data_IF_428554193474
#
_entry.id   IF_428554193474
#
_cell.length_a   1.000
_cell.length_b   1.000
_cell.length_c   1.000
_cell.angle_alpha   90.00
_cell.angle_beta   90.00
_cell.angle_gamma   90.00
#
_symmetry.space_group_name_H-M   'P 1'
#
loop_
_entity.id
_entity.type
_entity.pdbx_description
1 polymer ?
#
# COMPACT_ATOMS: atom_id res chain seq x y z
N UNK A 1 1.25 13.33 28.31
CA UNK A 1 1.72 11.96 27.41
C UNK A 1 1.16 11.81 26.59
N UNK A 2 1.45 11.69 25.07
CA UNK A 2 0.29 11.42 24.11
C UNK A 2 0.05 10.05 24.06
N UNK A 3 -1.55 9.55 23.62
CA UNK A 3 -1.58 8.48 24.00
C UNK A 3 -2.40 7.99 22.21
N UNK A 4 -1.91 7.30 21.63
CA UNK A 4 -2.62 7.27 20.28
C UNK A 4 -2.90 5.57 19.78
N UNK A 5 -4.03 5.09 19.48
CA UNK A 5 -4.44 3.71 18.89
C UNK A 5 -4.91 4.50 17.39
N UNK A 6 -4.85 3.06 16.18
CA UNK A 6 -5.31 2.66 15.40
C UNK A 6 -6.84 1.94 15.93
N UNK A 7 -7.89 2.01 15.43
CA UNK A 7 -9.22 1.04 15.62
C UNK A 7 -9.55 1.06 14.07
N UNK A 8 -10.92 -0.34 14.01
CA UNK A 8 -11.51 -0.29 13.57
C UNK A 8 -12.93 -0.35 14.07
N UNK A 9 -14.02 -0.03 13.22
CA UNK A 9 -15.54 0.10 13.52
C UNK A 9 -15.81 -1.05 12.93
N UNK A 10 -17.32 -1.31 13.18
CA UNK A 10 -18.30 -2.41 13.00
C UNK A 10 -18.56 -2.09 10.97
N UNK A 11 -18.37 -1.01 10.58
CA UNK A 11 -18.13 -0.89 9.08
C UNK A 11 -17.22 -1.73 8.60
N UNK A 12 -15.82 -1.45 8.86
CA UNK A 12 -14.57 -1.89 8.48
C UNK A 12 -13.64 -1.03 8.28
N UNK A 13 -14.39 0.61 8.86
CA UNK A 13 -13.35 1.70 8.68
C UNK A 13 -12.58 1.83 9.68
N UNK A 14 -11.18 1.96 9.16
CA UNK A 14 -10.20 2.37 9.96
C UNK A 14 -10.20 4.01 10.32
N UNK A 15 -9.69 4.18 11.57
CA UNK A 15 -9.66 5.16 12.29
C UNK A 15 -8.67 5.34 13.31
N UNK A 16 -8.10 6.63 13.37
CA UNK A 16 -7.09 6.69 14.42
C UNK A 16 -7.69 7.63 15.52
N UNK A 17 -7.67 7.73 16.89
CA UNK A 17 -7.61 8.12 18.06
C UNK A 17 -6.30 8.88 18.84
N UNK A 18 -6.52 9.62 19.10
CA UNK A 18 -5.42 10.66 19.87
C UNK A 18 -5.82 11.17 21.17
N UNK A 19 -4.94 11.24 21.92
CA UNK A 19 -5.42 12.35 23.30
C UNK A 19 -4.09 12.56 23.93
N UNK A 20 -4.15 14.23 23.95
CA UNK A 20 -3.01 14.45 25.36
C UNK A 20 -3.30 15.16 25.64
N UNK A 21 -3.05 15.15 27.22
CA UNK A 21 -4.27 15.80 28.42
C UNK A 21 -5.34 15.37 28.16
N UNK A 22 -6.18 16.89 28.28
CA UNK A 22 -7.43 16.54 27.70
C UNK A 22 -8.02 16.83 26.18
N UNK A 23 -7.19 17.17 25.67
CA UNK A 23 -7.24 17.30 23.91
C UNK A 23 -7.71 15.91 23.05
N UNK A 24 -9.05 15.44 22.36
CA UNK A 24 -9.15 14.47 21.71
C UNK A 24 -8.81 14.64 20.38
N UNK A 25 -8.59 13.93 19.75
CA UNK A 25 -8.49 13.83 18.45
C UNK A 25 -8.97 12.41 17.98
N UNK A 26 -10.29 12.31 16.71
CA UNK A 26 -10.58 11.60 16.24
C UNK A 26 -10.78 11.58 14.61
N UNK A 27 -10.17 10.81 13.99
CA UNK A 27 -10.42 10.34 12.82
C UNK A 27 -10.50 9.15 12.26
N UNK A 28 -11.89 9.25 11.11
CA UNK A 28 -12.14 7.86 10.47
C UNK A 28 -12.11 7.51 8.86
N UNK A 29 -11.07 7.07 8.37
CA UNK A 29 -11.26 7.42 6.63
C UNK A 29 -12.34 6.49 6.19
N UNK A 30 -13.59 7.66 6.34
CA UNK A 30 -14.60 7.40 5.46
C UNK A 30 -14.82 7.85 4.33
N UNK A 31 -15.85 7.86 3.27
CA UNK A 31 -15.89 8.70 1.90
C UNK A 31 -16.50 10.46 2.46
N UNK A 32 -17.21 10.51 3.88
CA UNK A 32 -17.25 11.61 4.61
C UNK A 32 -16.23 12.55 5.51
N UNK A 33 -16.47 13.58 5.49
CA UNK A 33 -15.53 14.69 6.55
C UNK A 33 -15.40 13.96 8.08
N UNK A 34 -15.19 12.94 8.65
CA UNK A 34 -15.37 12.27 9.50
C UNK A 34 -13.75 12.43 10.30
N UNK A 35 -13.60 13.97 11.13
CA UNK A 35 -12.57 14.48 11.64
C UNK A 35 -13.18 15.10 12.87
N UNK A 36 -12.94 15.17 13.95
CA UNK A 36 -13.25 15.84 15.28
C UNK A 36 -12.05 16.37 16.20
N UNK A 37 -11.77 17.24 16.75
CA UNK A 37 -11.73 17.62 18.06
C UNK A 37 -12.04 18.17 19.24
N UNK A 38 -11.97 17.44 20.23
CA UNK A 38 -12.85 17.49 21.29
C UNK A 38 -11.96 17.55 22.90
N UNK A 39 -12.99 17.90 23.91
CA UNK A 39 -12.28 17.57 25.08
C UNK A 39 -12.74 16.36 25.97
N UNK A 40 -11.23 15.76 26.20
CA UNK A 40 -11.66 14.37 27.39
C UNK A 40 -12.18 14.54 28.09
N UNK A 41 -12.83 15.42 28.60
CA UNK A 41 -13.70 15.53 29.93
C UNK A 41 -15.33 15.30 29.80
N UNK A 42 -15.63 15.63 28.62
CA UNK A 42 -16.48 15.38 28.06
C UNK A 42 -16.70 13.75 27.93
N UNK A 43 -15.91 12.91 27.73
CA UNK A 43 -16.04 11.16 28.11
C UNK A 43 -15.86 11.30 29.12
N UNK A 44 -15.22 11.82 30.56
CA UNK A 44 -15.37 11.85 31.91
C UNK A 44 -16.17 11.91 32.16
N UNK A 45 -17.18 13.03 31.95
CA UNK A 45 -18.38 13.13 33.05
C UNK A 45 -19.65 12.38 32.39
N UNK A 46 -19.07 11.83 30.64
CA UNK A 46 -20.20 10.55 30.37
C UNK A 46 -20.07 9.31 30.93
N UNK A 47 -18.78 8.84 31.44
CA UNK A 47 -18.26 7.27 31.82
C UNK A 47 -18.97 7.21 33.42
N UNK A 48 -19.24 8.37 34.10
CA UNK A 48 -19.56 8.94 35.57
C UNK A 48 -20.84 8.81 35.52
N UNK A 49 -21.50 9.09 34.60
CA UNK A 49 -22.85 9.24 34.62
C UNK A 49 -23.85 8.40 34.00
N UNK A 50 -24.87 8.62 34.32
CA UNK A 50 -26.08 7.16 34.06
C UNK A 50 -26.96 7.95 32.78
N UNK A 51 -26.63 8.81 32.23
CA UNK A 51 -27.22 9.37 30.97
C UNK A 51 -27.54 8.13 29.89
N UNK A 52 -26.61 7.91 29.53
CA UNK A 52 -26.39 6.72 28.81
C UNK A 52 -25.28 5.82 29.00
N UNK A 53 -26.50 4.87 29.29
CA UNK A 53 -26.09 3.16 29.57
C UNK A 53 -25.32 2.56 29.10
N UNK A 54 -25.26 2.99 27.68
CA UNK A 54 -24.48 2.52 26.72
C UNK A 54 -22.44 2.66 27.15
N UNK A 55 -22.49 3.74 27.99
CA UNK A 55 -21.00 4.30 28.02
C UNK A 55 -20.79 4.56 29.80
N UNK A 56 -21.80 4.74 30.57
CA UNK A 56 -21.20 4.31 31.74
C UNK A 56 -20.28 3.40 32.14
N UNK A 57 -19.63 3.89 33.21
CA UNK A 57 -18.68 2.66 34.26
C UNK A 57 -17.31 2.82 32.94
N UNK A 58 -17.03 3.52 31.83
CA UNK A 58 -15.83 3.21 31.36
C UNK A 58 -14.47 3.61 32.13
N UNK A 59 -13.44 3.05 31.66
CA UNK A 59 -12.57 3.65 31.89
C UNK A 59 -12.00 5.24 31.31
N UNK A 60 -11.79 5.83 32.46
CA UNK A 60 -11.11 7.58 32.44
C UNK A 60 -9.68 7.64 31.99
N UNK A 61 -8.88 6.73 32.51
CA UNK A 61 -7.84 7.02 32.60
C UNK A 61 -7.07 6.63 31.40
N UNK A 62 -7.42 5.77 30.06
CA UNK A 62 -7.14 5.69 28.59
C UNK A 62 -8.29 5.67 28.12
N UNK A 63 -8.22 5.85 26.67
CA UNK A 63 -8.62 5.29 25.63
C UNK A 63 -9.03 3.88 25.24
N UNK A 64 -10.61 3.40 25.22
CA UNK A 64 -11.08 2.32 25.07
C UNK A 64 -12.43 2.33 24.20
N UNK A 65 -12.17 0.96 23.59
CA UNK A 65 -13.79 1.05 22.68
C UNK A 65 -14.84 2.06 22.81
N UNK A 66 -15.22 1.85 24.39
CA UNK A 66 -16.39 2.71 24.47
C UNK A 66 -15.98 4.35 24.58
N UNK A 67 -14.48 4.72 24.98
CA UNK A 67 -14.25 6.64 24.81
C UNK A 67 -14.70 6.43 23.51
N UNK A 68 -13.74 5.54 22.72
CA UNK A 68 -13.99 5.87 21.25
C UNK A 68 -15.20 5.45 20.10
N UNK A 69 -15.74 4.89 20.72
CA UNK A 69 -17.36 5.02 20.50
C UNK A 69 -18.46 6.06 20.46
N UNK A 70 -18.29 6.66 22.29
CA UNK A 70 -18.70 7.74 22.94
C UNK A 70 -18.85 8.47 21.60
N UNK A 71 -17.10 9.23 21.30
CA UNK A 71 -16.74 10.03 20.41
C UNK A 71 -17.19 10.07 18.97
N UNK A 72 -17.53 8.70 17.97
CA UNK A 72 -17.75 8.15 17.16
C UNK A 72 -19.56 8.62 17.26
N UNK A 73 -20.35 9.17 18.26
CA UNK A 73 -21.61 9.35 17.91
C UNK A 73 -21.77 10.60 17.26
N UNK A 74 -21.07 11.50 17.32
CA UNK A 74 -20.63 12.92 15.71
C UNK A 74 -21.14 12.65 14.34
N UNK A 75 -20.37 11.57 14.48
CA UNK A 75 -20.81 10.55 12.99
C UNK A 75 -21.68 9.54 12.78
N UNK A 76 -22.71 9.12 13.87
CA UNK A 76 -23.57 8.09 13.92
C UNK A 76 -24.63 7.57 13.06
N UNK A 77 -25.27 8.92 12.27
CA UNK A 77 -25.96 9.31 11.17
C UNK A 77 -25.15 8.56 9.68
N UNK A 78 -24.00 8.29 10.19
CA UNK A 78 -22.70 7.94 8.58
C UNK A 78 -22.16 6.72 8.64
N UNK A 79 -22.05 6.64 9.94
CA UNK A 79 -21.06 5.65 10.19
C UNK A 79 -21.06 4.43 11.53
N UNK A 80 -21.02 3.00 11.66
CA UNK A 80 -21.41 2.96 13.00
C UNK A 80 -20.36 2.80 14.10
N UNK A 81 -21.04 3.24 15.28
CA UNK A 81 -19.83 3.86 16.11
C UNK A 81 -19.06 2.52 16.91
N UNK A 82 -19.55 1.24 16.99
CA UNK A 82 -18.94 -0.02 17.50
C UNK A 82 -17.53 -0.19 17.37
N UNK A 83 -16.68 -0.44 18.31
CA UNK A 83 -15.28 -0.14 17.84
C UNK A 83 -15.20 -1.72 17.75
N UNK A 84 -14.55 -2.71 17.15
CA UNK A 84 -14.26 -3.69 17.29
C UNK A 84 -12.64 -3.82 17.60
N UNK A 85 -11.97 -3.48 17.01
CA UNK A 85 -10.38 -3.49 16.77
C UNK A 85 -10.02 -2.30 17.53
N UNK A 86 -8.62 -2.77 18.12
CA UNK A 86 -8.53 -1.48 18.95
C UNK A 86 -6.82 -1.58 19.47
N UNK A 87 -5.94 -0.92 18.73
CA UNK A 87 -4.16 -0.97 19.12
C UNK A 87 -3.63 0.00 19.08
N UNK A 88 -2.66 0.00 20.42
CA UNK A 88 -2.17 1.02 20.92
C UNK A 88 -1.08 1.23 20.14
N UNK A 89 -0.91 2.88 19.15
CA UNK A 89 0.39 2.79 18.83
C UNK A 89 1.52 3.40 19.46
N UNK A 90 2.67 2.19 19.31
CA UNK A 90 3.78 2.72 20.73
C UNK A 90 4.76 4.18 19.80
N UNK A 91 4.71 4.08 18.65
CA UNK A 91 5.74 5.58 17.96
C UNK A 91 4.69 6.22 16.82
N UNK A 92 3.61 7.02 17.82
CA UNK A 92 3.29 8.06 16.59
C UNK A 92 4.03 9.04 16.00
N UNK A 93 3.69 9.17 14.73
CA UNK A 93 4.64 10.29 14.26
C UNK A 93 5.62 9.49 13.28
N UNK A 94 6.25 8.08 13.60
CA UNK A 94 6.92 7.40 12.70
C UNK A 94 6.09 6.40 11.64
N UNK A 95 6.77 6.45 10.49
CA UNK A 95 6.36 6.04 9.02
C UNK A 95 7.53 5.03 8.43
N UNK A 96 6.95 4.01 7.73
CA UNK A 96 8.30 3.40 7.05
C UNK A 96 7.97 4.26 5.29
N UNK A 97 9.11 4.18 4.64
CA UNK A 97 9.29 4.86 3.46
C UNK A 97 8.70 4.24 2.46
N UNK A 98 7.90 4.87 1.37
CA UNK A 98 7.08 3.56 0.57
C UNK A 98 5.97 2.57 0.55
N UNK A 99 5.55 2.82 2.45
CA UNK A 99 4.90 1.58 2.73
C UNK A 99 3.58 2.23 2.88
N UNK A 100 2.59 2.44 2.14
CA UNK A 100 1.50 3.46 2.32
C UNK A 100 0.21 2.80 3.65
N UNK A 101 0.09 1.62 2.85
CA UNK A 101 -0.40 0.66 4.14
C UNK A 101 -1.97 1.39 4.92
N UNK A 102 -2.85 2.18 3.94
CA UNK A 102 -3.92 2.86 4.34
C UNK A 102 -3.29 4.28 5.36
N UNK A 103 -2.41 4.39 5.65
CA UNK A 103 -1.85 5.86 6.37
C UNK A 103 -2.58 6.76 6.45
N UNK A 104 -2.76 7.41 6.88
CA UNK A 104 -3.86 8.79 6.54
C UNK A 104 -2.41 9.78 6.49
N UNK A 105 -3.30 10.42 5.70
CA UNK A 105 -2.88 12.06 4.77
C UNK A 105 -0.87 11.28 4.54
N UNK A 106 -0.91 9.86 4.54
CA UNK A 106 0.92 9.63 4.11
C UNK A 106 0.92 9.56 2.72
N UNK A 107 2.04 11.05 2.47
CA UNK A 107 2.69 11.22 1.17
C UNK A 107 3.82 11.80 1.32
N UNK A 108 4.58 10.57 0.74
CA UNK A 108 5.85 10.49 1.03
C UNK A 108 6.03 11.11 -0.42
N UNK A 109 6.31 12.33 -0.39
CA UNK A 109 6.98 13.06 -1.72
C UNK A 109 8.08 13.64 -1.71
N UNK A 110 8.93 12.93 -2.24
CA UNK A 110 10.22 13.97 -2.85
C UNK A 110 10.72 13.77 -4.09
N UNK A 111 11.94 14.07 -4.72
CA UNK A 111 11.78 14.42 -5.92
C UNK A 111 12.07 12.78 -6.57
N UNK A 112 12.23 11.75 -6.27
CA UNK A 112 12.22 10.17 -6.62
C UNK A 112 10.98 10.03 -6.93
N UNK A 113 9.98 10.62 -6.04
CA UNK A 113 8.18 10.67 -6.73
C UNK A 113 7.87 11.10 -7.80
N UNK A 114 8.14 12.45 -8.03
CA UNK A 114 7.96 12.77 -9.46
C UNK A 114 8.47 12.04 -10.94
N UNK A 115 9.63 11.80 -10.67
CA UNK A 115 10.73 10.94 -11.78
C UNK A 115 10.20 9.62 -11.86
N UNK A 116 9.48 8.84 -10.96
CA UNK A 116 8.59 7.46 -10.83
C UNK A 116 7.06 7.79 -11.83
N UNK A 117 7.04 8.69 -11.45
CA UNK A 117 5.50 9.06 -11.96
C UNK A 117 5.80 9.42 -13.31
N UNK A 118 7.13 10.01 -13.83
CA UNK A 118 7.13 10.44 -14.96
C UNK A 118 7.65 9.55 -15.74
N UNK A 119 8.39 8.51 -15.68
CA UNK A 119 8.67 7.08 -15.91
C UNK A 119 7.78 6.40 -16.45
N UNK A 120 6.67 6.00 -15.62
CA UNK A 120 4.87 5.57 -16.10
C UNK A 120 4.35 6.45 -16.27
N UNK A 121 4.61 7.92 -17.00
CA UNK A 121 3.48 8.43 -17.80
C UNK A 121 4.40 8.19 -19.17
N UNK A 122 6.12 8.40 -19.59
CA UNK A 122 6.44 7.98 -20.20
C UNK A 122 6.20 6.12 -21.27
N UNK A 123 6.17 5.23 -20.28
CA UNK A 123 5.75 4.17 -20.28
C UNK A 123 4.02 3.83 -21.02
N UNK A 124 2.85 4.85 -20.38
CA UNK A 124 1.82 4.50 -20.50
C UNK A 124 1.59 5.10 -22.38
N UNK A 125 2.30 6.42 -22.37
CA UNK A 125 2.53 7.05 -23.87
C UNK A 125 2.81 6.18 -25.05
N UNK A 126 3.99 5.46 -24.46
CA UNK A 126 3.76 4.34 -25.41
C UNK A 126 3.46 3.28 -25.44
N UNK A 127 2.55 2.68 -24.56
CA UNK A 127 1.23 1.71 -24.41
C UNK A 127 0.06 2.42 -25.52
N UNK A 128 -0.14 3.78 -24.97
CA UNK A 128 -1.43 4.41 -26.20
C UNK A 128 -1.01 4.79 -27.47
N UNK A 129 0.02 4.74 -27.63
CA UNK A 129 0.79 4.73 -29.18
C UNK A 129 0.55 3.41 -29.85
N UNK A 130 0.61 1.89 -29.25
CA UNK A 130 0.50 0.77 -29.03
C UNK A 130 -0.47 0.73 -29.97
N UNK A 131 -1.66 1.28 -29.15
CA UNK A 131 -3.05 0.73 -29.06
C UNK A 131 -4.07 0.92 -29.82
N UNK A 132 -3.24 2.52 -31.17
CA UNK A 132 -3.71 2.37 -32.27
C UNK A 132 -3.01 1.04 -33.57
N UNK A 133 -2.49 0.02 -32.54
CA UNK A 133 -1.97 -0.99 -33.96
C UNK A 133 -2.51 -2.19 -33.28
N UNK A 134 -2.86 -2.14 -32.09
CA UNK A 134 -2.97 -3.62 -31.31
C UNK A 134 -4.14 -3.55 -30.25
N UNK A 135 -5.93 -3.59 -30.86
CA UNK A 135 -6.48 -3.43 -30.40
C UNK A 135 -7.32 -4.22 -28.94
N UNK A 136 -7.06 -3.64 -27.93
CA UNK A 136 -7.34 -4.13 -26.28
C UNK A 136 -8.57 -5.12 -26.79
N UNK A 137 -8.51 -6.36 -26.95
CA UNK A 137 -9.20 -7.38 -27.18
C UNK A 137 -8.06 -9.05 -26.79
N UNK A 138 -9.50 -9.89 -25.59
CA UNK A 138 -8.43 -11.15 -25.51
C UNK A 138 -8.24 -11.99 -26.66
N UNK A 139 -8.51 -11.54 -28.01
CA UNK A 139 -7.92 -12.26 -29.11
C UNK A 139 -6.78 -11.68 -29.78
N UNK A 140 -6.38 -10.58 -29.35
CA UNK A 140 -4.27 -9.67 -29.70
C UNK A 140 -4.27 -9.78 -28.15
N UNK A 141 -4.28 -10.88 -26.74
CA UNK A 141 -2.81 -11.07 -25.96
C UNK A 141 -2.52 -11.86 -26.49
N UNK A 142 -2.65 -12.47 -27.28
CA UNK A 142 -0.96 -13.38 -28.16
C UNK A 142 -0.51 -12.66 -29.00
N UNK A 143 -0.98 -11.75 -29.35
CA UNK A 143 -0.27 -10.78 -30.22
C UNK A 143 1.41 -10.29 -29.87
N UNK A 144 2.44 -10.40 -30.70
CA UNK A 144 4.01 -9.80 -29.77
C UNK A 144 4.87 -9.19 -31.37
N UNK A 145 5.67 -8.32 -30.73
CA UNK A 145 6.61 -7.94 -31.97
C UNK A 145 7.49 -7.39 -31.01
N UNK A 146 8.49 -6.46 -31.59
CA UNK A 146 9.52 -5.68 -31.17
C UNK A 146 9.27 -4.56 -30.80
N UNK A 147 8.09 -3.88 -30.55
CA UNK A 147 8.07 -2.62 -29.92
C UNK A 147 6.87 -3.26 -28.28
N UNK A 148 6.28 -4.52 -28.30
CA UNK A 148 5.91 -4.82 -27.53
C UNK A 148 7.15 -5.40 -26.57
N UNK A 149 8.10 -6.09 -26.53
CA UNK A 149 9.15 -6.75 -26.59
C UNK A 149 9.81 -5.67 -25.86
N UNK A 150 9.76 -4.20 -26.45
CA UNK A 150 10.32 -3.18 -26.43
C UNK A 150 9.62 -2.57 -24.60
N UNK A 151 8.43 -2.39 -24.89
CA UNK A 151 8.17 -1.92 -23.80
C UNK A 151 7.84 -2.68 -22.75
N UNK A 152 7.42 -4.20 -22.71
CA UNK A 152 7.74 -4.86 -21.81
C UNK A 152 9.10 -5.31 -20.98
N UNK A 153 10.09 -4.68 -21.59
CA UNK A 153 11.76 -4.94 -21.20
C UNK A 153 11.62 -3.62 -20.16
N UNK A 154 10.76 -2.68 -20.74
CA UNK A 154 10.98 -1.00 -19.96
C UNK A 154 9.98 -1.25 -18.30
N UNK A 155 9.33 -2.01 -18.84
CA UNK A 155 7.76 -1.80 -17.66
C UNK A 155 8.59 -2.72 -16.54
N UNK A 156 8.78 -4.06 -16.81
CA UNK A 156 9.82 -4.62 -15.89
C UNK A 156 10.95 -3.75 -15.45
N UNK A 157 11.82 -3.59 -16.45
CA UNK A 157 12.78 -2.57 -15.35
C UNK A 157 12.26 -1.99 -14.19
N UNK A 158 11.19 -0.79 -14.61
CA UNK A 158 10.80 0.05 -13.66
C UNK A 158 9.84 -0.70 -12.71
N UNK A 159 9.27 -1.94 -12.82
CA UNK A 159 9.17 -2.90 -11.60
C UNK A 159 10.54 -3.19 -10.67
N UNK A 160 11.58 -3.32 -11.51
CA UNK A 160 12.38 -4.13 -10.18
C UNK A 160 13.21 -2.58 -9.67
N UNK A 161 13.14 -1.49 -10.14
CA UNK A 161 13.03 -0.14 -9.52
C UNK A 161 12.32 0.28 -8.29
N UNK A 162 11.14 -0.18 -8.20
CA UNK A 162 10.30 0.40 -7.74
C UNK A 162 10.38 -0.55 -6.33
N UNK A 163 10.47 -2.02 -6.88
CA UNK A 163 10.38 -2.91 -5.64
C UNK A 163 12.15 -3.16 -4.66
N UNK A 164 12.91 -2.58 -5.37
CA UNK A 164 14.33 -2.45 -4.87
C UNK A 164 14.31 -0.91 -4.04
N UNK A 165 13.75 -0.23 -4.62
CA UNK A 165 13.40 1.21 -3.60
C UNK A 165 13.08 0.71 -2.35
N UNK A 166 12.00 0.22 -2.22
CA UNK A 166 11.10 -0.10 -1.16
C UNK A 166 12.11 -1.19 0.02
N UNK A 167 12.60 -1.86 -0.76
CA UNK A 167 13.49 -2.53 0.16
C UNK A 167 14.96 -2.13 0.56
N UNK A 168 15.24 -1.09 -0.41
CA UNK A 168 16.58 -0.47 0.29
C UNK A 168 16.35 0.88 1.35
N UNK A 169 15.16 1.46 1.02
CA UNK A 169 14.69 2.66 2.25
C UNK A 169 14.61 1.90 3.35
N UNK A 170 14.24 0.72 3.47
CA UNK A 170 13.72 -0.12 4.52
C UNK A 170 14.53 -0.66 5.35
N UNK A 171 15.80 -0.43 4.81
CA UNK A 171 16.88 -1.43 5.58
C UNK A 171 17.35 -2.71 5.30
N UNK A 172 16.65 -3.01 3.95
CA UNK A 172 17.00 -4.71 3.51
C UNK A 172 18.40 -4.38 3.51
N UNK A 173 18.96 -5.99 3.66
CA UNK A 173 20.45 -6.07 3.51
C UNK A 173 21.12 -6.14 2.68
N UNK A 174 22.48 -5.14 2.13
CA UNK A 174 22.60 -4.93 1.55
C UNK A 174 23.62 -5.93 0.62
N UNK A 175 23.50 -5.72 -1.13
CA UNK A 175 23.69 -7.14 -2.27
C UNK A 175 24.14 -6.31 -3.07
N UNK A 176 25.37 -7.59 -3.76
CA UNK A 176 26.09 -6.96 -4.90
C UNK A 176 24.76 -6.50 -6.07
N UNK A 177 24.37 -7.73 -6.47
CA UNK A 177 22.35 -7.92 -7.26
C UNK A 177 21.55 -8.25 -6.57
N UNK A 178 20.03 -7.78 -6.53
CA UNK A 178 19.27 -8.23 -5.94
C UNK A 178 18.09 -8.95 -7.51
N UNK A 179 17.63 -10.22 -6.57
CA UNK A 179 16.50 -10.71 -7.63
C UNK A 179 15.19 -10.86 -6.75
N UNK A 180 14.72 -11.65 -7.47
CA UNK A 180 12.89 -11.88 -7.35
C UNK A 180 13.25 -12.75 -6.13
N UNK A 181 13.90 -13.60 -5.16
CA UNK A 181 14.29 -13.89 -3.99
C UNK A 181 14.22 -13.04 -3.23
N UNK A 182 14.63 -11.48 -3.43
CA UNK A 182 14.72 -10.35 -2.64
C UNK A 182 13.47 -9.71 -2.96
N UNK A 183 12.90 -9.33 -3.98
CA UNK A 183 11.64 -8.45 -4.16
C UNK A 183 10.94 -9.58 -3.98
N UNK A 184 10.44 -10.43 -3.56
CA UNK A 184 8.98 -11.03 -2.66
C UNK A 184 8.75 -10.66 -1.14
N UNK A 185 10.07 -10.23 -0.69
CA UNK A 185 9.59 -9.82 0.37
C UNK A 185 8.63 -8.51 0.52
N UNK A 186 8.30 -7.32 -0.68
CA UNK A 186 7.75 -6.66 -0.63
C UNK A 186 6.02 -7.07 -0.52
N UNK A 187 5.89 -8.69 -1.33
CA UNK A 187 4.61 -8.99 -1.46
C UNK A 187 3.76 -8.84 -0.15
N UNK A 188 3.86 -9.47 1.29
CA UNK A 188 3.70 -9.57 2.53
C UNK A 188 3.66 -7.51 3.10
N UNK A 189 4.57 -7.37 2.63
CA UNK A 189 5.00 -6.10 3.22
C UNK A 189 3.21 -4.84 2.55
N UNK A 190 3.46 -5.41 1.55
CA UNK A 190 2.70 -4.08 -0.08
C UNK A 190 1.41 -4.63 0.37
N UNK A 191 1.07 -5.97 0.69
CA UNK A 191 -0.32 -6.85 0.26
C UNK A 191 -0.41 -7.11 -1.25
N UNK A 192 0.24 -7.15 -2.43
CA UNK A 192 0.69 -6.91 -3.67
C UNK A 192 -0.44 -7.81 -4.41
N UNK A 193 -0.86 -8.63 -3.69
CA UNK A 193 -1.59 -9.95 -4.30
C UNK A 193 -3.38 -9.48 -3.66
N UNK A 194 -3.84 -8.52 -3.08
CA UNK A 194 -5.02 -8.06 -2.77
C UNK A 194 -5.50 -7.21 -4.11
N UNK A 195 -4.49 -6.68 -4.71
CA UNK A 195 -5.00 -5.43 -5.39
C UNK A 195 -5.51 -6.32 -6.82
N UNK A 196 -6.42 -5.30 -7.10
CA UNK A 196 -7.21 -6.12 -8.46
C UNK A 196 -7.16 -4.46 -9.26
N UNK A 197 -7.00 -4.79 -10.72
CA UNK A 197 -7.21 -3.14 -11.55
C UNK A 197 -7.51 -3.56 -13.06
N UNK A 198 -8.17 -2.61 -13.37
CA UNK A 198 -8.83 -2.54 -14.92
C UNK A 198 -8.31 -1.72 -15.98
N UNK A 199 -8.06 -2.16 -16.76
CA UNK A 199 -8.01 -0.52 -17.99
C UNK A 199 -9.19 0.12 -17.78
N UNK A 200 -8.44 1.43 -17.78
CA UNK A 200 -10.01 2.21 -17.48
C UNK A 200 -10.71 2.82 -18.71
N UNK A 201 -10.04 2.61 -19.89
CA UNK A 201 -10.65 2.61 -21.21
C UNK A 201 -11.05 1.78 -21.99
N UNK A 202 -11.52 0.26 -21.26
CA UNK A 202 -11.55 -1.10 -21.15
C UNK A 202 -12.09 -2.08 -20.24
N UNK A 203 -13.01 -1.49 -18.99
CA UNK A 203 -12.85 -1.89 -17.53
C UNK A 203 -13.01 -3.66 -18.39
N UNK A 204 -13.68 -4.48 -19.21
CA UNK A 204 -14.59 -5.33 -19.33
C UNK A 204 -13.56 -6.59 -20.59
N UNK A 205 -12.34 -5.50 -20.35
CA UNK A 205 -11.03 -6.58 -21.19
C UNK A 205 -10.74 -7.95 -19.99
N UNK A 206 -10.19 -7.54 -18.79
CA UNK A 206 -9.45 -8.68 -18.04
C UNK A 206 -9.57 -7.82 -16.48
N UNK A 207 -9.39 -8.21 -15.66
CA UNK A 207 -9.31 -7.88 -14.35
C UNK A 207 -7.68 -8.41 -13.99
N UNK A 208 -7.21 -6.97 -13.58
CA UNK A 208 -5.55 -7.60 -13.90
C UNK A 208 -5.47 -7.82 -12.62
N UNK A 209 -4.30 -8.65 -12.22
CA UNK A 209 -3.49 -9.14 -10.91
C UNK A 209 -2.51 -9.77 -11.02
N UNK A 210 -1.49 -8.82 -11.10
CA UNK A 210 -0.14 -9.18 -11.58
C UNK A 210 0.97 -9.96 -10.76
N UNK A 211 0.45 -9.72 -9.32
CA UNK A 211 1.02 -10.15 -8.13
C UNK A 211 0.04 -11.44 -7.56
N UNK A 212 -1.23 -11.92 -7.70
CA UNK A 212 -2.15 -12.76 -7.90
C UNK A 212 -1.29 -14.10 -6.96
N UNK A 213 -0.56 -14.87 -8.00
CA UNK A 213 0.08 -16.12 -7.82
C UNK A 213 1.46 -15.99 -7.23
N UNK A 214 2.40 -14.37 -6.64
CA UNK A 214 3.38 -14.32 -6.70
C UNK A 214 4.16 -15.43 -5.35
N UNK A 215 5.01 -15.87 -5.45
CA UNK A 215 5.06 -17.05 -4.39
C UNK A 215 6.51 -17.30 -4.25
N UNK A 216 7.11 -17.07 -3.13
CA UNK A 216 8.38 -17.47 -2.47
C UNK A 216 8.99 -18.63 -2.90
N UNK A 217 8.01 -19.74 -3.17
CA UNK A 217 8.90 -21.26 -3.95
C UNK A 217 8.95 -20.32 -5.32
N UNK A 218 8.73 -20.53 -6.15
CA UNK A 218 8.88 -19.98 -7.53
C UNK A 218 8.64 -18.46 -7.78
N UNK A 219 9.75 -17.74 -6.82
CA UNK A 219 9.87 -15.89 -7.15
C UNK A 219 9.47 -15.00 -8.66
N UNK A 220 9.99 -16.19 -9.21
CA UNK A 220 10.49 -15.64 -11.24
C UNK A 220 8.86 -16.20 -11.53
N UNK A 221 8.90 -17.56 -11.36
CA UNK A 221 8.12 -18.54 -12.16
C UNK A 221 7.01 -18.14 -11.87
N UNK A 222 6.17 -17.67 -10.77
CA UNK A 222 4.77 -17.86 -10.39
C UNK A 222 4.49 -15.95 -11.08
N UNK A 223 5.28 -15.18 -11.26
CA UNK A 223 5.22 -13.67 -12.08
C UNK A 223 5.45 -14.18 -13.65
N UNK A 224 4.46 -14.58 -14.27
CA UNK A 224 4.30 -14.55 -15.54
C UNK A 224 5.21 -14.00 -17.15
N UNK A 225 4.40 -12.49 -16.25
CA UNK A 225 5.33 -11.03 -17.05
C UNK A 225 6.49 -11.07 -16.76
N UNK A 226 7.42 -11.22 -15.52
CA UNK A 226 8.31 -10.84 -15.25
C UNK A 226 9.44 -12.44 -15.67
N UNK A 227 9.18 -13.68 -15.47
CA UNK A 227 9.91 -14.64 -16.27
C UNK A 227 9.55 -15.01 -18.10
N UNK A 228 8.33 -14.19 -18.35
CA UNK A 228 8.27 -13.83 -19.66
C UNK A 228 9.40 -12.78 -20.26
N UNK A 229 9.57 -11.70 -19.22
CA UNK A 229 10.92 -10.74 -19.69
C UNK A 229 12.29 -11.33 -20.00
N UNK A 230 12.48 -12.04 -18.47
CA UNK A 230 13.80 -12.40 -18.40
C UNK A 230 13.84 -13.54 -19.85
N UNK A 231 12.84 -14.38 -19.83
CA UNK A 231 12.87 -15.29 -21.37
C UNK A 231 13.40 -14.47 -22.24
N UNK A 232 12.72 -13.33 -22.63
CA UNK A 232 13.24 -12.50 -24.08
C UNK A 232 14.20 -11.76 -23.84
N UNK A 233 14.86 -11.38 -22.59
CA UNK A 233 15.92 -10.65 -22.01
C UNK A 233 17.55 -11.76 -21.86
N UNK A 234 16.96 -12.75 -22.00
CA UNK A 234 17.96 -14.23 -22.49
C UNK A 234 18.17 -14.56 -23.78
N UNK A 235 16.97 -14.89 -24.18
CA UNK A 235 17.13 -15.39 -25.76
C UNK A 235 15.88 -14.92 -26.48
N UNK A 236 16.33 -13.48 -27.11
CA UNK A 236 15.73 -12.90 -27.93
C UNK A 236 15.21 -13.35 -29.13
N UNK A 237 16.13 -14.26 -29.84
CA UNK A 237 14.97 -14.63 -31.23
C UNK A 237 14.15 -16.12 -30.90
N UNK A 238 14.60 -16.74 -29.93
CA UNK A 238 13.40 -17.49 -29.35
C UNK A 238 12.77 -17.68 -28.64
N UNK A 239 12.66 -16.89 -28.36
CA UNK A 239 11.42 -16.59 -26.93
C UNK A 239 10.53 -15.38 -27.57
N UNK A 240 10.55 -14.51 -28.07
CA UNK A 240 10.49 -13.58 -28.81
C UNK A 240 8.59 -13.61 -28.73
N UNK A 241 7.88 -14.83 -28.90
CA UNK A 241 6.38 -14.75 -28.73
C UNK A 241 5.82 -14.47 -27.18
N UNK A 242 7.08 -14.77 -25.80
CA UNK A 242 6.82 -14.49 -24.31
C UNK A 242 6.50 -12.84 -24.68
N UNK A 243 7.10 -12.38 -25.58
CA UNK A 243 6.61 -11.07 -25.29
C UNK A 243 5.35 -10.85 -25.63
N UNK A 244 4.32 -10.98 -25.52
CA UNK A 244 3.14 -11.01 -25.57
C UNK A 244 2.27 -9.58 -24.98
N UNK A 245 1.71 -9.62 -25.69
CA UNK A 245 0.34 -7.95 -25.63
C UNK A 245 -0.33 -8.33 -23.94
N UNK A 246 -0.81 -9.80 -23.56
CA UNK A 246 -0.94 -9.89 -21.98
C UNK A 246 0.07 -9.50 -21.56
N UNK A 247 1.11 -9.97 -21.11
CA UNK A 247 2.51 -9.85 -20.31
C UNK A 247 2.72 -8.10 -20.52
N UNK A 248 2.94 -7.78 -21.27
CA UNK A 248 3.05 -6.15 -21.67
C UNK A 248 1.62 -5.43 -20.64
N UNK A 249 1.03 -5.57 -20.56
CA UNK A 249 -0.65 -5.19 -19.89
C UNK A 249 -0.17 -5.84 -18.28
N UNK A 250 -0.26 -6.91 -17.85
CA UNK A 250 -0.04 -7.16 -16.78
C UNK A 250 1.26 -6.96 -16.19
N UNK A 251 2.13 -6.12 -16.67
CA UNK A 251 3.63 -5.67 -16.18
C UNK A 251 3.39 -4.30 -16.12
N UNK A 252 2.31 -3.29 -17.18
CA UNK A 252 2.07 -1.78 -16.64
C UNK A 252 1.33 -2.00 -15.77
N UNK A 253 0.04 -2.37 -15.53
CA UNK A 253 -0.53 -2.64 -14.17
C UNK A 253 -0.01 -2.74 -12.93
N UNK A 254 1.42 -4.08 -12.90
CA UNK A 254 2.08 -4.10 -11.72
C UNK A 254 2.95 -2.44 -11.34
N UNK A 255 3.04 -1.55 -12.19
CA UNK A 255 3.64 -0.83 -11.94
C UNK A 255 2.79 0.42 -11.64
N UNK A 256 1.63 0.04 -11.64
CA UNK A 256 0.40 0.89 -11.13
C UNK A 256 0.02 0.61 -9.75
N UNK A 257 0.32 -0.57 -9.37
CA UNK A 257 -0.30 -1.27 -8.56
C UNK A 257 0.98 -0.87 -7.68
N UNK A 258 2.62 -0.62 -7.72
CA UNK A 258 3.50 -0.48 -6.84
C UNK A 258 3.75 1.07 -6.58
N UNK A 259 3.24 1.75 -7.55
CA UNK A 259 3.24 3.57 -6.98
C UNK A 259 1.70 3.20 -6.32
N UNK A 260 0.61 2.93 -6.76
CA UNK A 260 -0.40 3.11 -5.25
C UNK A 260 0.07 2.53 -4.28
N UNK A 261 0.44 1.35 -3.72
CA UNK A 261 0.68 0.67 -2.64
C UNK A 261 2.02 1.43 -2.18
N UNK A 262 2.71 2.28 -2.23
CA UNK A 262 3.88 3.44 -1.88
C UNK A 262 3.69 4.29 -1.54
N UNK A 263 3.02 5.32 -2.33
CA UNK A 263 2.81 6.18 -1.91
C UNK A 263 0.91 6.59 -1.91
N UNK A 264 0.27 5.70 -2.05
CA UNK A 264 -1.17 5.75 -1.40
C UNK A 264 -2.33 5.74 -2.59
N UNK A 265 -3.73 5.37 -2.22
CA UNK A 265 -4.65 5.30 -3.11
C UNK A 265 -5.06 6.83 -4.01
N UNK A 266 -4.44 7.51 -3.30
CA UNK A 266 -4.76 8.73 -3.99
C UNK A 266 -3.41 9.39 -4.81
N UNK A 267 -2.91 8.83 -5.29
CA UNK A 267 -1.61 8.90 -6.14
C UNK A 267 -1.91 9.57 -7.57
N UNK A 268 -3.10 9.00 -8.24
CA UNK A 268 -3.21 9.64 -9.36
C UNK A 268 -4.64 9.98 -9.50
N UNK A 269 -4.90 10.46 -8.30
CA UNK A 269 -6.10 11.69 -8.17
C UNK A 269 -5.84 13.30 -8.62
N UNK A 270 -6.45 13.72 -9.35
CA UNK A 270 -6.51 15.22 -9.99
C UNK A 270 -5.82 16.39 -8.66
N UNK A 271 -6.38 16.28 -7.41
CA UNK A 271 -5.47 17.36 -6.73
C UNK A 271 -4.54 17.32 -6.57
N UNK A 272 -3.27 16.08 -6.40
CA UNK A 272 -1.70 16.35 -6.52
C UNK A 272 -1.23 17.47 -7.47
N UNK A 273 -0.35 17.94 -7.65
CA UNK A 273 0.08 19.32 -7.90
C UNK A 273 0.10 19.06 -9.51
N UNK A 274 0.40 17.38 -10.01
CA UNK A 274 0.41 17.19 -11.64
C UNK A 274 -0.90 16.55 -12.44
N UNK A 275 -1.25 18.11 -13.08
CA UNK A 275 -2.69 17.49 -13.93
C UNK A 275 -2.63 16.19 -14.67
N UNK A 276 -1.26 15.72 -14.84
CA UNK A 276 -0.84 15.04 -16.25
C UNK A 276 -0.71 13.31 -15.24
N UNK A 277 -0.48 13.17 -13.54
CA UNK A 277 -0.90 12.08 -13.28
C UNK A 277 -1.30 10.93 -13.66
N UNK A 278 -2.29 10.81 -14.16
CA UNK A 278 -3.33 10.10 -14.45
C UNK A 278 -2.53 9.19 -14.68
N UNK A 279 -3.05 7.28 -14.24
CA UNK A 279 -3.18 6.74 -14.71
C UNK A 279 -4.26 5.95 -15.76
N UNK A 280 -3.55 5.61 -16.86
CA UNK A 280 -4.56 4.27 -17.43
C UNK A 280 -5.44 2.67 -16.81
N UNK A 281 -4.77 2.69 -15.69
CA UNK A 281 -5.36 1.89 -14.91
C UNK A 281 -6.23 2.37 -14.04
N UNK A 282 -7.42 1.82 -13.60
CA UNK A 282 -7.84 1.70 -12.12
C UNK A 282 -8.22 1.17 -11.20
N UNK A 283 -7.76 1.44 -10.11
CA UNK A 283 -7.77 0.35 -9.05
C UNK A 283 -9.25 -0.24 -8.62
N UNK A 284 -10.07 -1.22 -8.78
CA UNK A 284 -11.16 -2.03 -8.66
C UNK A 284 -11.36 -2.66 -7.10
N UNK A 285 -9.62 -2.82 -6.41
CA UNK A 285 -10.08 -3.70 -5.55
C UNK A 285 -8.10 -3.17 -4.31
N UNK A 286 -8.31 -3.54 -3.48
CA UNK A 286 -7.13 -2.59 -2.72
C UNK A 286 -6.99 -3.71 -1.25
N UNK A 287 -6.14 -3.67 -0.71
CA UNK A 287 -5.75 -4.62 0.77
C UNK A 287 -6.59 -3.88 1.81
N UNK A 288 -6.95 -4.71 2.79
CA UNK A 288 -7.39 -4.31 3.93
C UNK A 288 -6.04 -4.61 4.95
N UNK A 289 -6.17 -3.32 5.86
CA UNK A 289 -5.01 -3.47 6.88
C UNK A 289 -5.42 -3.68 8.40
N UNK A 290 -5.22 -4.10 8.74
CA UNK A 290 -5.06 -4.09 10.55
C UNK A 290 -5.02 -2.93 11.43
N UNK A 291 -5.75 -2.41 12.00
CA UNK A 291 -4.59 -1.51 12.70
C UNK A 291 -3.54 -1.27 13.46
N UNK A 292 -3.28 -2.66 14.09
CA UNK A 292 -1.45 -3.32 13.91
C UNK A 292 -0.51 -2.52 13.26
N UNK A 293 -1.24 -3.05 11.59
CA UNK A 293 -0.11 -2.79 10.53
C UNK A 293 0.11 -1.54 9.90
N UNK A 294 -0.84 -0.69 10.74
CA UNK A 294 -0.76 0.96 9.80
C UNK A 294 0.25 1.41 10.99
N UNK A 295 0.99 2.78 10.25
CA UNK A 295 1.61 4.12 10.75
C UNK A 295 0.19 5.31 11.17
N UNK A 296 0.50 5.86 12.23
CA UNK A 296 -0.20 6.66 12.59
C UNK A 296 0.80 8.33 13.00
N UNK A 297 0.30 9.14 12.18
CA UNK A 297 0.86 10.82 12.36
C UNK A 297 0.88 11.10 13.92
N UNK A 298 0.77 12.18 14.21
CA UNK A 298 0.79 12.87 15.16
C UNK A 298 0.09 14.20 14.71
N UNK A 299 -1.36 14.38 15.56
CA UNK A 299 -2.39 15.45 15.22
C UNK A 299 -2.17 16.54 15.72
N UNK A 300 -2.12 17.48 15.24
CA UNK A 300 -2.34 19.31 15.82
C UNK A 300 -3.30 20.31 15.32
N UNK A 301 -2.77 20.53 16.82
CA UNK A 301 -4.57 21.75 16.63
C UNK A 301 -5.67 21.37 16.74
N UNK A 302 -6.25 22.51 16.15
CA UNK A 302 -7.96 22.36 15.93
C UNK A 302 -8.47 21.81 14.87
N UNK A 303 -7.98 21.77 13.45
CA UNK A 303 -8.12 21.36 12.31
C UNK A 303 -7.62 20.31 11.82
N UNK A 304 -7.43 19.79 11.12
CA UNK A 304 -6.93 18.14 10.54
C UNK A 304 -5.55 18.81 9.72
N UNK A 305 -4.63 19.10 10.77
CA UNK A 305 -2.86 18.66 10.59
C UNK A 305 -2.42 17.71 11.16
N UNK A 306 -2.01 16.76 10.58
CA UNK A 306 -0.65 15.97 10.92
C UNK A 306 0.77 16.18 10.54
N UNK A 307 1.76 15.59 11.66
CA UNK A 307 2.72 15.70 11.66
C UNK A 307 3.62 14.17 11.64
N UNK A 308 4.93 14.22 10.73
CA UNK A 308 5.64 12.97 10.77
C UNK A 308 6.56 13.35 11.45
N UNK A 309 6.86 12.76 12.19
CA UNK A 309 8.77 12.84 12.94
C UNK A 309 9.58 12.35 11.96
N UNK A 310 9.66 11.29 11.42
CA UNK A 310 10.54 10.35 10.83
C UNK A 310 10.40 9.16 10.00
N UNK A 311 11.12 8.72 9.34
CA UNK A 311 11.32 7.50 8.55
C UNK A 311 11.75 6.50 9.63
N UNK A 312 11.12 5.28 10.06
CA UNK A 312 11.90 4.06 9.88
C UNK A 312 12.20 3.23 9.50
N UNK A 313 13.29 1.89 9.21
CA UNK A 313 13.63 0.84 8.59
C UNK A 313 12.70 0.13 9.17
N UNK A 314 11.72 -0.51 8.08
CA UNK A 314 10.75 -1.92 8.23
C UNK A 314 11.78 -2.85 8.21
N UNK A 315 12.76 -3.54 7.90
CA UNK A 315 13.36 -4.90 8.67
C UNK A 315 14.79 -4.50 9.47
N UNK A 316 14.67 -2.98 9.92
CA UNK A 316 15.24 -3.01 11.52
C UNK A 316 14.34 -3.11 12.85
N UNK A 317 12.82 -2.93 12.53
CA UNK A 317 11.67 -3.38 13.66
C UNK A 317 11.26 -4.75 12.95
N UNK A 318 11.20 -5.43 12.18
CA UNK A 318 10.87 -6.59 11.49
C UNK A 318 11.95 -7.10 10.54
N UNK A 319 12.70 -7.86 11.65
CA UNK A 319 14.48 -8.45 11.08
C UNK A 319 13.22 -10.03 10.36
N UNK A 320 14.12 -9.99 9.41
CA UNK A 320 13.84 -11.43 8.56
C UNK A 320 14.31 -12.59 9.73
N UNK A 321 13.64 -13.41 9.74
CA UNK A 321 14.25 -14.87 10.62
C UNK A 321 15.23 -15.46 9.48
N UNK A 322 16.52 -15.45 10.91
CA UNK A 322 17.74 -16.17 9.92
C UNK A 322 17.66 -17.85 9.58
N UNK A 323 17.52 -18.20 8.12
CA UNK A 323 17.85 -19.12 8.07
C UNK A 323 18.73 -20.29 9.17
N UNK A 324 18.32 -20.92 9.61
CA UNK A 324 18.93 -21.71 10.60
C UNK A 324 20.22 -22.64 9.87
N UNK A 325 21.50 -22.22 10.38
CA UNK A 325 22.77 -22.90 10.18
C UNK A 325 22.49 -24.10 9.49
N UNK A 326 22.92 -24.67 8.30
CA UNK A 326 22.90 -25.75 7.82
C UNK A 326 23.67 -26.34 8.90
N UNK A 327 22.55 -27.53 9.34
CA UNK A 327 23.82 -28.81 10.09
C UNK A 327 24.89 -29.35 9.60
N UNK A 328 26.19 -29.01 10.28
CA UNK A 328 27.43 -29.73 9.61
C UNK A 328 27.68 -31.09 9.77
N UNK A 329 27.63 -31.49 8.68
CA UNK A 329 28.05 -33.11 8.20
C UNK A 329 29.17 -33.59 9.39
N UNK A 330 28.12 -34.58 10.05
CA UNK A 330 29.44 -34.93 11.13
C UNK A 330 30.65 -35.69 10.29
N UNK A 331 30.45 -36.10 9.81
CA UNK A 331 31.30 -36.73 9.03
C UNK A 331 32.52 -36.26 8.23
N UNK A 332 32.07 -35.00 7.50
CA UNK A 332 33.57 -34.37 6.97
C UNK A 332 33.54 -33.16 7.14
N UNK A 333 32.66 -32.17 8.32
CA UNK A 333 32.82 -30.91 8.80
C UNK A 333 32.92 -29.48 8.59
N UNK A 334 32.10 -29.77 6.71
CA UNK A 334 31.54 -28.77 5.95
C UNK A 334 29.96 -28.88 6.17
#
# INVERSE_FOLDING_TARGET
MLQSYAFRNRDGLLGIFQKEGDVVHLYVDSQFYTYDCRNWKEWTRQATSDYDQRFAGGDVSKPTEKSIGYYLLSFCERINIDVLDLVEVVSPGFFFSRISRGNFQFNYVGDSYYQEIRAYQAIQDSLDSLLYVVEPSVTNFESYGHKIRELLILACTEVEYLLLRVLMENGYPQKKTYNTTDYIQCLPILKLNEYKVVLGQYPNLKIFQPFENWSNQLPTQTLEWYDAYNSVKHNRGGSLKNANFKNLLDAIAAIHILLEAQYGKNVFHKWNQYKEAKSIFESVSRPEWNPAEISVPIFEGYEIKTNWIGALQYFACNPIPSKPPKPKCTTCGK
#
